data_IF_860976795606
#
_entry.id   IF_860976795606
#
_cell.length_a   1.000
_cell.length_b   1.000
_cell.length_c   1.000
_cell.angle_alpha   90.00
_cell.angle_beta   90.00
_cell.angle_gamma   90.00
#
_symmetry.space_group_name_H-M   'P 1'
#
loop_
_entity.id
_entity.type
_entity.pdbx_description
1 polymer ?
#
# COMPACT_ATOMS: atom_id res chain seq x y z
N UNK A 1 22.38 -23.36 -13.10
CA UNK A 1 20.64 -22.39 -12.71
C UNK A 1 21.12 -21.84 -14.07
N UNK A 2 19.84 -21.21 -14.77
CA UNK A 2 19.51 -20.78 -16.17
C UNK A 2 20.11 -19.30 -15.98
N UNK A 3 20.84 -18.78 -16.10
CA UNK A 3 21.57 -17.01 -16.02
C UNK A 3 20.11 -15.73 -16.11
N UNK A 4 19.12 -16.38 -17.67
CA UNK A 4 18.22 -15.93 -17.99
C UNK A 4 17.41 -16.12 -17.13
N UNK A 5 16.92 -16.46 -16.22
CA UNK A 5 15.70 -16.73 -15.49
C UNK A 5 16.56 -16.23 -13.83
N UNK A 6 17.81 -16.80 -13.23
CA UNK A 6 18.09 -15.16 -12.50
C UNK A 6 17.82 -13.98 -12.49
N UNK A 7 18.38 -13.68 -13.77
CA UNK A 7 17.91 -12.28 -14.48
C UNK A 7 16.86 -11.45 -14.37
N UNK A 8 15.85 -12.64 -14.95
CA UNK A 8 14.43 -12.49 -14.26
C UNK A 8 13.80 -12.11 -13.52
N UNK A 9 14.24 -13.32 -12.47
CA UNK A 9 13.76 -12.71 -11.42
C UNK A 9 14.45 -11.52 -10.40
N UNK A 10 15.60 -11.51 -10.81
CA UNK A 10 16.16 -10.50 -9.77
C UNK A 10 15.41 -8.91 -10.47
N UNK A 11 15.16 -8.87 -11.46
CA UNK A 11 14.22 -7.48 -12.45
C UNK A 11 12.86 -7.69 -11.64
N UNK A 12 12.08 -8.99 -11.85
CA UNK A 12 10.74 -9.08 -11.09
C UNK A 12 11.12 -8.41 -9.65
N UNK A 13 11.85 -8.81 -8.95
CA UNK A 13 11.89 -8.69 -7.34
C UNK A 13 12.46 -7.07 -7.34
N UNK A 14 13.15 -6.45 -7.98
CA UNK A 14 12.92 -5.17 -8.03
C UNK A 14 11.84 -4.35 -8.60
N UNK A 15 10.93 -4.72 -9.62
CA UNK A 15 9.68 -4.51 -9.82
C UNK A 15 8.82 -4.38 -9.03
N UNK A 16 8.47 -5.15 -7.77
CA UNK A 16 7.93 -5.53 -6.98
C UNK A 16 7.99 -4.71 -5.67
N UNK A 17 9.44 -4.31 -5.77
CA UNK A 17 9.82 -3.33 -5.01
C UNK A 17 10.79 -3.82 -3.64
N UNK A 18 11.14 -5.42 -3.67
CA UNK A 18 12.23 -5.62 -3.12
C UNK A 18 13.59 -5.40 -3.09
N UNK A 19 14.01 -4.66 -4.25
CA UNK A 19 15.07 -4.33 -4.83
C UNK A 19 16.14 -5.55 -4.83
N UNK A 20 17.73 -5.71 -4.56
CA UNK A 20 18.59 -6.61 -5.41
C UNK A 20 19.45 -7.09 -3.95
N UNK A 21 19.05 -6.57 -2.57
CA UNK A 21 19.48 -7.22 -1.73
C UNK A 21 19.86 -8.61 -1.16
N UNK A 22 18.66 -9.52 -1.80
CA UNK A 22 18.44 -10.72 -2.23
C UNK A 22 19.47 -11.47 -3.47
N UNK A 23 19.84 -10.87 -4.37
CA UNK A 23 20.52 -11.64 -5.29
C UNK A 23 21.12 -12.69 -4.89
N UNK A 24 22.43 -12.19 -4.22
CA UNK A 24 23.23 -13.34 -4.07
C UNK A 24 22.41 -14.89 -3.39
N UNK A 25 21.53 -14.71 -2.82
CA UNK A 25 20.89 -15.74 -1.83
C UNK A 25 20.09 -16.24 -2.51
N UNK A 26 18.85 -15.23 -3.48
CA UNK A 26 18.08 -16.24 -5.03
C UNK A 26 19.53 -16.77 -5.79
N UNK A 27 20.79 -16.72 -6.65
CA UNK A 27 21.59 -17.40 -7.05
C UNK A 27 22.16 -18.98 -5.89
N UNK A 28 22.57 -18.65 -4.68
CA UNK A 28 22.80 -19.76 -4.23
C UNK A 28 21.60 -20.70 -4.15
N UNK A 29 20.66 -20.48 -3.62
CA UNK A 29 19.19 -21.18 -3.68
C UNK A 29 18.87 -21.94 -5.00
N UNK A 30 19.24 -21.36 -6.32
CA UNK A 30 19.14 -22.25 -7.09
C UNK A 30 20.01 -22.87 -7.88
N UNK A 31 21.15 -22.27 -7.36
CA UNK A 31 21.99 -23.45 -7.30
C UNK A 31 21.89 -24.60 -6.72
N UNK A 32 21.10 -24.54 -5.39
CA UNK A 32 21.08 -25.53 -4.87
C UNK A 32 20.48 -26.85 -5.03
N UNK A 33 19.86 -26.39 -6.52
CA UNK A 33 18.55 -27.02 -6.96
C UNK A 33 17.22 -27.71 -6.43
N UNK A 34 16.77 -26.86 -5.11
CA UNK A 34 15.64 -27.24 -4.43
C UNK A 34 14.50 -26.96 -4.97
N UNK A 35 13.72 -27.67 -5.13
CA UNK A 35 12.20 -28.04 -5.78
C UNK A 35 11.41 -26.45 -5.01
N UNK A 36 11.49 -25.68 -3.84
CA UNK A 36 11.09 -24.95 -3.54
C UNK A 36 11.73 -24.60 -2.18
N UNK A 37 11.80 -22.92 -2.10
CA UNK A 37 12.75 -22.32 -1.08
C UNK A 37 11.86 -20.84 -0.89
N UNK A 38 11.86 -19.83 0.32
CA UNK A 38 11.83 -18.50 0.73
C UNK A 38 13.13 -18.13 0.72
N UNK A 39 13.11 -16.91 0.33
CA UNK A 39 13.82 -15.75 1.15
C UNK A 39 13.02 -14.64 1.57
N UNK A 40 13.90 -14.06 3.03
CA UNK A 40 13.43 -13.41 4.14
C UNK A 40 14.05 -12.20 3.55
N UNK A 41 13.14 -11.43 3.83
CA UNK A 41 13.83 -9.57 3.86
C UNK A 41 13.17 -8.74 4.83
N UNK A 42 13.50 -7.64 5.51
CA UNK A 42 12.58 -6.55 6.05
C UNK A 42 12.72 -5.24 5.53
N UNK A 43 11.74 -4.55 5.54
CA UNK A 43 11.78 -3.35 4.65
C UNK A 43 10.90 -2.45 5.67
N UNK A 44 11.32 -1.60 5.87
CA UNK A 44 10.85 -0.37 6.45
C UNK A 44 9.87 0.79 5.68
N UNK A 45 8.65 1.26 5.82
CA UNK A 45 8.14 2.01 5.46
C UNK A 45 7.63 3.24 6.06
N UNK A 46 7.53 4.51 5.23
CA UNK A 46 6.99 5.42 6.00
C UNK A 46 5.68 5.29 6.16
N UNK A 47 4.70 5.38 7.26
CA UNK A 47 3.50 5.61 7.65
C UNK A 47 3.25 6.75 8.36
N UNK A 48 1.82 6.59 8.89
CA UNK A 48 1.47 8.32 9.67
C UNK A 48 2.23 8.58 10.61
N UNK A 49 2.94 9.87 11.21
CA UNK A 49 4.14 9.71 12.08
C UNK A 49 5.03 9.02 12.70
N UNK A 50 5.21 7.79 11.51
CA UNK A 50 6.19 6.79 12.05
C UNK A 50 6.57 5.73 10.76
N UNK A 51 7.94 5.08 11.14
CA UNK A 51 7.97 3.93 10.14
C UNK A 51 7.60 2.61 10.62
N UNK A 52 7.02 1.87 9.94
CA UNK A 52 6.71 0.35 10.36
C UNK A 52 7.60 -0.76 9.32
N UNK A 53 8.18 -1.45 10.45
CA UNK A 53 9.18 -2.59 9.40
C UNK A 53 7.88 -3.17 9.27
N UNK A 54 8.24 -4.37 8.09
CA UNK A 54 7.29 -5.48 7.70
C UNK A 54 8.44 -7.03 7.08
N UNK A 55 8.29 -7.68 7.51
CA UNK A 55 8.62 -8.87 7.30
C UNK A 55 8.44 -9.30 6.50
N UNK A 56 9.01 -10.20 5.02
CA UNK A 56 8.46 -10.24 4.13
C UNK A 56 9.53 -11.79 3.83
N UNK A 57 8.71 -12.41 3.17
CA UNK A 57 9.32 -14.42 2.69
C UNK A 57 8.83 -14.51 1.25
N UNK A 58 9.79 -14.21 0.30
CA UNK A 58 9.14 -14.72 -0.94
C UNK A 58 9.37 -15.93 -1.50
N UNK A 59 8.30 -16.43 -1.98
CA UNK A 59 8.43 -17.83 -1.91
C UNK A 59 8.62 -18.48 -3.84
N UNK A 60 9.36 -19.07 -3.74
CA UNK A 60 10.03 -19.68 -5.18
C UNK A 60 9.70 -20.99 -5.21
N UNK A 61 9.38 -21.51 -6.33
CA UNK A 61 9.00 -22.95 -6.48
C UNK A 61 9.78 -23.46 -8.21
N UNK A 62 10.53 -24.33 -8.18
CA UNK A 62 10.56 -24.88 -9.50
C UNK A 62 9.76 -25.13 -10.24
N UNK A 63 9.36 -25.22 -11.44
CA UNK A 63 8.74 -25.48 -12.31
C UNK A 63 9.40 -26.43 -13.78
N UNK A 64 8.55 -26.57 -14.73
CA UNK A 64 9.48 -26.77 -15.85
C UNK A 64 10.33 -26.62 -16.44
N UNK A 65 11.77 -27.25 -16.92
CA UNK A 65 12.32 -26.85 -17.59
C UNK A 65 13.69 -26.52 -16.84
N UNK A 66 13.27 -26.77 -15.53
CA UNK A 66 14.77 -26.22 -14.30
C UNK A 66 14.56 -24.60 -14.30
N UNK A 67 13.56 -24.49 -14.76
CA UNK A 67 12.91 -22.62 -14.60
C UNK A 67 12.45 -22.66 -13.00
N UNK A 68 12.48 -21.03 -11.87
CA UNK A 68 12.43 -20.72 -10.52
C UNK A 68 10.98 -19.46 -11.10
N UNK A 69 10.02 -19.77 -10.60
CA UNK A 69 9.09 -19.06 -10.42
C UNK A 69 9.04 -18.16 -9.29
N UNK A 70 8.59 -16.87 -9.19
CA UNK A 70 8.70 -16.32 -7.57
C UNK A 70 6.53 -16.53 -7.74
N UNK A 71 6.69 -17.15 -7.44
CA UNK A 71 4.61 -17.21 -6.94
C UNK A 71 4.45 -16.39 -5.84
N UNK A 72 4.48 -16.35 -4.72
CA UNK A 72 3.80 -15.43 -3.87
C UNK A 72 4.77 -14.97 -3.08
N UNK A 73 4.68 -14.13 -1.92
CA UNK A 73 5.63 -13.77 -1.16
C UNK A 73 4.40 -13.41 -0.06
N UNK A 74 4.96 -13.26 1.47
CA UNK A 74 4.07 -13.20 2.43
C UNK A 74 4.72 -11.60 3.13
N UNK A 75 3.96 -11.12 3.61
CA UNK A 75 4.26 -9.84 4.75
C UNK A 75 3.11 -10.04 5.71
N UNK A 76 4.49 -9.94 6.77
CA UNK A 76 4.14 -10.11 8.71
C UNK A 76 4.41 -8.16 8.65
N UNK A 77 3.19 -8.08 9.00
CA UNK A 77 2.94 -6.53 9.85
C UNK A 77 2.28 -6.47 11.13
N UNK A 78 3.49 -5.98 11.95
CA UNK A 78 2.76 -6.20 13.28
C UNK A 78 2.33 -7.49 13.77
N UNK A 79 2.52 -8.27 13.94
CA UNK A 79 2.22 -9.96 13.63
C UNK A 79 0.86 -10.66 12.81
N UNK A 80 0.24 -9.35 12.23
CA UNK A 80 -0.49 -9.89 10.82
C UNK A 80 0.32 -9.93 9.82
N UNK A 81 -0.06 -11.70 9.17
CA UNK A 81 0.47 -12.14 8.36
C UNK A 81 -0.31 -12.26 7.03
N UNK A 82 0.01 -11.71 5.97
CA UNK A 82 -0.93 -11.57 4.85
C UNK A 82 -0.19 -12.49 3.33
N UNK A 83 -0.57 -13.36 2.72
CA UNK A 83 -0.02 -14.10 1.77
C UNK A 83 -0.81 -13.08 0.17
N UNK A 84 0.09 -12.28 -0.65
CA UNK A 84 0.27 -11.80 -1.75
C UNK A 84 0.23 -12.92 -3.15
N UNK A 85 0.22 -12.95 -4.14
CA UNK A 85 0.08 -13.77 -5.21
C UNK A 85 1.70 -13.21 -6.18
N UNK A 86 1.61 -13.47 -7.28
CA UNK A 86 2.62 -13.52 -7.87
C UNK A 86 2.43 -13.80 -9.46
N UNK A 87 1.67 -12.72 -10.07
CA UNK A 87 1.36 -14.17 -11.40
C UNK A 87 2.24 -12.76 -12.79
N UNK A 88 2.56 -13.69 -13.67
CA UNK A 88 3.43 -13.38 -14.64
C UNK A 88 2.63 -12.26 -15.58
N UNK A 89 2.46 -11.47 -16.11
CA UNK A 89 2.16 -10.67 -17.54
C UNK A 89 0.77 -9.95 -16.66
N UNK A 90 0.52 -9.66 -15.26
CA UNK A 90 -0.48 -8.67 -14.36
C UNK A 90 0.55 -7.94 -13.65
N UNK A 91 -0.22 -6.89 -13.04
CA UNK A 91 0.21 -5.52 -12.43
C UNK A 91 0.03 -6.21 -11.43
N UNK A 92 1.21 -7.05 -10.62
CA UNK A 92 1.69 -7.38 -9.31
C UNK A 92 1.33 -6.18 -8.06
N UNK A 93 0.64 -6.70 -6.64
CA UNK A 93 0.91 -6.02 -5.72
C UNK A 93 2.45 -5.80 -5.88
N UNK A 94 2.96 -4.64 -5.39
CA UNK A 94 4.03 -4.28 -4.97
C UNK A 94 4.49 -4.48 -3.31
N UNK A 95 5.71 -4.72 -2.66
CA UNK A 95 5.70 -4.74 -1.47
C UNK A 95 4.71 -3.51 -0.48
N UNK A 96 5.82 -2.27 -0.76
CA UNK A 96 4.74 -1.22 -0.32
C UNK A 96 3.40 -1.23 -0.75
N UNK A 97 2.65 -1.05 -1.70
CA UNK A 97 1.14 -1.45 -2.03
C UNK A 97 0.56 -2.77 -0.84
N UNK A 98 1.36 -3.98 -0.72
CA UNK A 98 0.96 -4.28 0.43
C UNK A 98 0.82 -4.38 1.93
N UNK A 99 1.96 -3.76 1.36
CA UNK A 99 1.81 -2.31 3.13
C UNK A 99 0.82 -1.56 3.40
N UNK A 100 0.49 -0.59 2.45
CA UNK A 100 -0.50 0.16 2.49
C UNK A 100 -2.02 -0.48 2.60
N UNK A 101 -2.12 -1.52 1.76
CA UNK A 101 -2.77 -2.58 1.70
C UNK A 101 -3.21 -3.11 3.66
N UNK A 102 -2.07 -3.58 4.32
CA UNK A 102 -1.99 -3.99 5.31
C UNK A 102 -2.42 -3.13 6.84
N UNK A 103 -1.95 -1.59 6.12
CA UNK A 103 -2.74 -0.73 6.95
C UNK A 103 -4.41 -0.09 6.71
N UNK A 104 -4.73 -1.14 5.97
CA UNK A 104 -5.94 -1.02 5.75
C UNK A 104 -6.42 0.59 5.11
N UNK A 105 -5.28 0.72 4.15
CA UNK A 105 -5.72 2.07 2.75
C UNK A 105 -6.19 1.36 1.58
N UNK A 106 -6.22 1.76 0.61
CA UNK A 106 -7.10 1.61 -0.80
C UNK A 106 -5.53 1.56 -1.59
N UNK A 107 -5.95 1.32 -2.69
CA UNK A 107 -5.07 1.10 -3.93
C UNK A 107 -5.23 0.93 -5.31
N UNK A 108 -5.37 2.22 -6.20
CA UNK A 108 -5.98 1.92 -7.15
C UNK A 108 -5.32 0.84 -8.30
N UNK A 109 -5.99 0.01 -8.80
CA UNK A 109 -5.18 -1.14 -9.71
C UNK A 109 -5.46 -1.33 -11.00
N UNK A 110 -5.17 -2.05 -12.21
CA UNK A 110 -6.05 -2.02 -13.44
C UNK A 110 -5.60 -3.83 -12.63
N UNK A 111 -7.33 -4.47 -12.41
CA UNK A 111 -7.28 -6.00 -12.72
C UNK A 111 -8.07 -6.54 -13.71
N UNK A 112 -8.20 -7.95 -14.32
CA UNK A 112 -8.33 -8.56 -15.02
C UNK A 112 -9.49 -9.45 -14.79
N UNK A 113 -11.06 -9.01 -16.06
CA UNK A 113 -11.84 -10.09 -15.49
C UNK A 113 -11.96 -11.20 -15.88
N UNK A 114 -13.24 -12.33 -15.92
CA UNK A 114 -13.36 -13.51 -15.89
C UNK A 114 -13.19 -13.91 -17.42
N UNK A 115 -13.84 -12.55 -18.52
CA UNK A 115 -13.71 -12.48 -19.94
C UNK A 115 -12.31 -11.95 -20.42
N UNK A 116 -10.86 -11.97 -19.40
CA UNK A 116 -9.79 -11.23 -19.77
C UNK A 116 -10.05 -10.19 -20.22
N UNK A 117 -10.53 -9.05 -19.98
CA UNK A 117 -10.97 -7.69 -19.79
C UNK A 117 -9.97 -7.10 -18.81
N UNK A 118 -9.43 -6.16 -19.27
CA UNK A 118 -8.82 -5.31 -18.10
C UNK A 118 -9.54 -4.14 -17.57
N UNK A 119 -9.60 -3.86 -16.38
CA UNK A 119 -10.40 -2.77 -16.23
C UNK A 119 -9.53 -2.02 -14.69
N UNK A 120 -9.90 -0.53 -14.62
CA UNK A 120 -9.14 -0.06 -13.49
C UNK A 120 -10.28 -0.15 -12.00
N UNK A 121 -9.84 -0.49 -11.20
CA UNK A 121 -10.58 -0.21 -9.42
C UNK A 121 -9.62 0.39 -8.34
N UNK A 122 -10.43 0.39 -7.52
CA UNK A 122 -9.33 0.44 -5.99
C UNK A 122 -9.83 -0.39 -5.22
N UNK A 123 -9.21 -1.30 -4.56
CA UNK A 123 -8.74 -2.30 -4.26
C UNK A 123 -8.64 -1.91 -2.22
N UNK A 124 -9.29 -2.97 -1.60
CA UNK A 124 -9.12 -2.82 0.12
C UNK A 124 -8.90 -3.84 0.42
N UNK A 125 -8.11 -4.25 1.16
CA UNK A 125 -8.22 -5.72 1.76
C UNK A 125 -9.62 -5.49 2.83
N UNK A 126 -10.37 -6.43 2.81
CA UNK A 126 -11.79 -7.34 3.74
C UNK A 126 -11.17 -7.32 5.20
N UNK A 127 -11.47 -6.54 6.01
CA UNK A 127 -10.75 -6.18 7.27
C UNK A 127 -11.12 -7.73 8.06
N UNK A 128 -12.33 -8.38 8.11
CA UNK A 128 -12.09 -10.09 8.53
C UNK A 128 -11.04 -10.54 7.96
N UNK A 129 -10.08 -10.74 7.04
CA UNK A 129 -9.33 -11.46 6.12
C UNK A 129 -8.30 -10.89 6.60
N UNK A 130 -8.15 -9.94 7.12
CA UNK A 130 -6.12 -9.37 7.15
C UNK A 130 -5.75 -10.30 8.33
N UNK A 131 -4.25 -10.81 8.00
CA UNK A 131 -3.70 -11.64 8.62
C UNK A 131 -3.77 -13.26 8.56
N UNK A 132 -4.80 -13.38 7.06
CA UNK A 132 -4.78 -14.92 6.76
C UNK A 132 -4.24 -15.08 5.49
N UNK A 133 -4.47 -16.39 5.75
CA UNK A 133 -3.62 -16.80 4.09
C UNK A 133 -4.30 -16.14 2.85
N UNK A 134 -5.67 -16.24 2.53
CA UNK A 134 -6.57 -15.93 1.81
C UNK A 134 -7.46 -14.78 1.83
N UNK A 135 -6.63 -13.68 1.79
CA UNK A 135 -6.95 -12.03 2.14
C UNK A 135 -7.84 -11.97 0.96
N UNK A 136 -9.29 -11.21 1.43
CA UNK A 136 -9.99 -10.68 0.05
C UNK A 136 -10.23 -9.44 -0.01
N UNK A 137 -10.29 -9.20 -1.18
CA UNK A 137 -10.87 -7.26 -1.47
C UNK A 137 -12.17 -7.01 -1.94
N UNK A 138 -12.38 -5.73 -0.91
CA UNK A 138 -13.37 -5.13 -1.54
C UNK A 138 -12.99 -4.33 -3.30
N UNK A 139 -14.12 -4.37 -3.88
CA UNK A 139 -13.46 -3.85 -4.99
C UNK A 139 -14.80 -2.42 -5.40
N UNK A 140 -13.76 -1.51 -5.72
CA UNK A 140 -14.72 -0.47 -6.24
C UNK A 140 -13.95 -0.16 -7.13
N UNK A 141 -14.76 -0.72 -8.28
CA UNK A 141 -14.68 -0.39 -9.62
C UNK A 141 -14.97 1.00 -9.91
N UNK A 142 -14.78 1.46 -11.64
CA UNK A 142 -15.32 3.06 -11.88
C UNK A 142 -16.63 3.21 -11.47
N UNK A 143 -17.45 1.73 -12.20
CA UNK A 143 -19.17 2.34 -11.91
C UNK A 143 -19.30 2.80 -10.37
N UNK A 144 -18.32 2.29 -9.49
CA UNK A 144 -18.63 2.76 -8.34
C UNK A 144 -18.84 4.06 -7.86
N UNK A 145 -18.41 5.07 -8.68
CA UNK A 145 -18.13 6.48 -8.98
C UNK A 145 -17.49 6.75 -7.21
N UNK A 146 -16.50 6.24 -7.50
CA UNK A 146 -15.10 7.25 -6.24
C UNK A 146 -13.88 7.91 -7.44
N UNK A 147 -14.04 9.04 -7.32
CA UNK A 147 -13.48 10.14 -8.15
C UNK A 147 -12.53 11.00 -7.09
N UNK A 148 -10.91 10.50 -7.51
CA UNK A 148 -9.81 11.18 -6.45
C UNK A 148 -9.63 12.22 -6.41
N UNK A 149 -9.63 12.93 -7.62
CA UNK A 149 -9.63 14.42 -7.81
C UNK A 149 -10.82 14.89 -7.37
N UNK A 150 -11.87 15.05 -7.16
CA UNK A 150 -13.02 15.38 -6.78
C UNK A 150 -12.88 14.84 -5.15
N UNK A 151 -12.53 14.30 -4.45
CA UNK A 151 -12.33 13.94 -3.24
C UNK A 151 -11.46 15.04 -2.65
N UNK A 152 -9.76 14.81 -3.74
CA UNK A 152 -9.05 15.79 -3.09
C UNK A 152 -9.22 17.38 -3.09
N UNK A 153 -10.05 17.73 -3.99
CA UNK A 153 -11.34 19.15 -3.84
C UNK A 153 -12.03 19.18 -2.77
N UNK A 154 -12.56 18.08 -2.04
CA UNK A 154 -13.25 18.52 -1.21
C UNK A 154 -12.49 18.66 0.35
N UNK A 155 -10.96 18.32 0.32
CA UNK A 155 -10.33 18.17 0.94
C UNK A 155 -9.63 20.03 0.95
N UNK A 156 -9.38 20.30 -0.13
CA UNK A 156 -9.17 21.90 -0.02
C UNK A 156 -10.13 23.02 0.02
N UNK A 157 -11.41 22.09 0.23
CA UNK A 157 -12.56 22.69 0.70
C UNK A 157 -13.43 23.67 1.77
N UNK A 158 -11.76 22.45 2.84
CA UNK A 158 -12.05 22.63 3.99
C UNK A 158 -11.03 23.37 4.68
N UNK A 159 -10.22 23.54 3.20
CA UNK A 159 -8.95 24.88 3.83
C UNK A 159 -7.70 24.08 4.48
N UNK A 160 -7.22 22.92 3.52
CA UNK A 160 -6.57 21.81 3.62
C UNK A 160 -5.70 21.59 2.58
N UNK A 161 -4.44 22.17 2.45
CA UNK A 161 -3.66 22.27 1.24
C UNK A 161 -2.62 21.22 0.97
N UNK A 162 -2.79 20.36 0.12
CA UNK A 162 -1.53 19.32 -0.45
C UNK A 162 0.04 20.07 -0.63
N UNK A 163 0.91 19.20 0.31
CA UNK A 163 2.52 20.18 0.06
C UNK A 163 3.18 19.55 -0.87
N UNK A 164 2.82 18.84 -2.06
CA UNK A 164 3.11 18.84 -3.21
C UNK A 164 2.07 19.36 -4.25
N UNK A 165 2.66 18.75 -5.73
CA UNK A 165 1.85 19.27 -6.62
C UNK A 165 0.78 17.97 -6.84
N UNK A 166 -0.25 18.54 -7.68
CA UNK A 166 -1.74 17.60 -7.56
C UNK A 166 -1.08 16.42 -8.54
N UNK A 167 -0.33 16.18 -9.34
CA UNK A 167 -0.26 14.91 -10.03
C UNK A 167 0.67 13.84 -9.49
N UNK A 168 1.45 14.35 -8.72
CA UNK A 168 2.49 13.83 -7.78
C UNK A 168 1.71 13.08 -6.66
N UNK A 169 0.80 13.97 -5.95
CA UNK A 169 0.12 13.72 -5.20
C UNK A 169 -1.13 12.22 -5.42
N UNK A 170 -1.81 12.52 -6.54
CA UNK A 170 -2.70 11.77 -7.20
C UNK A 170 -1.85 10.35 -7.01
N UNK A 171 -0.87 10.15 -7.96
CA UNK A 171 -0.41 8.99 -8.20
C UNK A 171 0.53 8.54 -7.11
N UNK A 172 0.73 9.53 -6.36
CA UNK A 172 1.06 9.00 -4.73
C UNK A 172 -0.34 8.16 -3.99
N UNK A 173 -1.23 8.81 -3.94
CA UNK A 173 -2.73 7.89 -3.17
C UNK A 173 -3.00 7.02 -4.13
N UNK A 174 -2.84 6.73 -5.53
CA UNK A 174 -3.49 5.73 -6.01
C UNK A 174 -2.09 4.60 -5.56
N UNK A 175 -1.35 4.94 -4.85
CA UNK A 175 -0.67 3.79 -4.56
C UNK A 175 -0.55 3.21 -3.21
N UNK A 176 -1.75 3.81 -2.99
CA UNK A 176 -2.30 4.02 -1.23
C UNK A 176 -1.38 4.39 -0.27
N UNK A 177 -0.48 5.57 -0.74
CA UNK A 177 0.49 6.08 0.08
C UNK A 177 -0.74 7.47 0.95
N UNK A 178 -0.48 7.48 2.44
CA UNK A 178 -0.67 9.28 2.50
C UNK A 178 0.28 10.53 1.92
N UNK A 179 -0.69 11.69 2.10
CA UNK A 179 -0.34 12.57 1.42
C UNK A 179 -0.61 13.84 2.89
N UNK A 180 0.54 14.66 2.47
CA UNK A 180 0.62 15.36 3.83
C UNK A 180 -0.34 16.91 3.44
N UNK A 181 -1.31 17.27 4.10
CA UNK A 181 -1.89 18.81 4.02
C UNK A 181 -1.72 19.36 5.06
N UNK A 182 -2.07 20.92 5.25
CA UNK A 182 -1.65 21.50 6.08
C UNK A 182 -3.12 22.65 6.07
N UNK A 183 -3.56 23.47 7.08
CA UNK A 183 -4.14 24.40 7.21
C UNK A 183 -3.47 26.03 6.65
N UNK A 184 -3.88 26.49 6.45
CA UNK A 184 -3.83 27.79 5.51
C UNK A 184 -2.18 28.57 5.91
N UNK A 185 -2.11 28.49 7.61
CA UNK A 185 -0.86 29.17 7.99
C UNK A 185 0.27 28.23 8.37
N UNK A 186 -0.03 26.99 8.21
CA UNK A 186 0.86 25.48 8.32
C UNK A 186 0.65 25.37 9.75
N UNK A 187 0.23 26.21 10.41
CA UNK A 187 0.57 25.52 12.02
C UNK A 187 -0.03 24.33 12.72
N UNK A 188 -0.74 23.69 11.67
CA UNK A 188 -1.09 22.52 11.85
C UNK A 188 -1.11 21.22 10.69
N UNK A 189 -0.81 19.89 11.14
CA UNK A 189 -0.58 19.07 9.25
C UNK A 189 -1.28 17.96 10.17
N UNK A 190 -1.54 17.70 8.71
CA UNK A 190 -2.40 15.94 8.51
C UNK A 190 -1.88 15.11 7.49
N UNK A 191 -2.74 14.40 7.67
CA UNK A 191 -2.06 13.58 6.91
C UNK A 191 -3.47 12.90 6.05
N UNK A 192 -3.96 12.26 4.55
CA UNK A 192 -4.70 12.25 3.92
C UNK A 192 -4.91 11.24 3.04
N UNK A 193 -6.04 9.89 2.80
CA UNK A 193 -5.24 8.57 2.19
C UNK A 193 -6.55 7.86 1.64
N UNK A 194 -6.71 7.64 0.08
CA UNK A 194 -7.81 7.82 -0.60
C UNK A 194 -8.98 6.25 0.15
N UNK A 195 -10.21 6.91 0.67
CA UNK A 195 -11.25 6.15 1.05
C UNK A 195 -12.27 5.78 0.34
N UNK A 196 -11.88 5.11 -0.96
CA UNK A 196 -13.50 5.14 -1.83
C UNK A 196 -14.64 4.11 -1.12
N UNK A 197 -14.61 3.78 -0.44
CA UNK A 197 -15.65 3.27 0.29
C UNK A 197 -16.95 4.02 0.92
N UNK A 198 -15.96 5.89 1.13
CA UNK A 198 -16.76 7.02 1.70
C UNK A 198 -17.06 7.74 0.43
N UNK A 199 -16.81 7.73 -0.45
CA UNK A 199 -16.58 8.35 -2.04
C UNK A 199 -15.81 9.37 -1.34
N UNK A 200 -14.66 9.27 -0.53
CA UNK A 200 -14.00 10.88 -0.18
C UNK A 200 -12.64 10.73 0.40
N UNK A 201 -11.80 11.30 0.98
CA UNK A 201 -10.33 10.52 1.37
C UNK A 201 -10.97 10.79 3.21
N UNK A 202 -10.21 9.41 3.14
CA UNK A 202 -9.42 9.83 5.19
C UNK A 202 -8.46 10.56 5.60
N UNK A 203 -8.96 10.79 6.75
CA UNK A 203 -8.09 12.44 7.20
C UNK A 203 -7.46 12.06 8.41
N UNK A 204 -6.23 11.87 9.14
CA UNK A 204 -5.42 11.58 10.05
C UNK A 204 -5.08 12.82 10.30
N UNK A 205 -4.57 12.77 12.06
CA UNK A 205 -3.74 13.17 12.45
C UNK A 205 -2.16 13.06 12.80
N UNK A 206 -1.29 13.99 13.21
CA UNK A 206 -0.11 13.58 13.14
C UNK A 206 0.23 11.97 13.94
N UNK A 207 -0.80 11.62 14.92
CA UNK A 207 -0.73 10.67 15.83
C UNK A 207 -1.14 9.30 14.91
N UNK A 208 -1.24 9.46 14.23
CA UNK A 208 -2.38 8.55 12.79
C UNK A 208 -4.19 8.29 13.72
N UNK A 209 -4.56 8.68 14.27
CA UNK A 209 -6.12 8.58 14.85
C UNK A 209 -6.67 9.56 13.57
N UNK A 210 -7.49 8.30 12.78
CA UNK A 210 -8.73 8.75 11.97
C UNK A 210 -9.37 9.63 12.33
N UNK A 211 -9.75 10.82 11.78
CA UNK A 211 -10.38 11.96 12.34
C UNK A 211 -11.75 11.94 11.19
N UNK A 212 -13.09 12.67 11.27
CA UNK A 212 -13.75 13.23 10.55
C UNK A 212 -13.55 14.22 9.93
N UNK A 213 -13.42 14.71 8.79
CA UNK A 213 -13.03 15.64 8.01
C UNK A 213 -14.11 16.97 8.27
N UNK A 214 -15.15 16.79 8.65
CA UNK A 214 -16.01 18.12 9.32
C UNK A 214 -15.58 18.30 10.98
N UNK A 215 -14.79 17.70 11.25
CA UNK A 215 -14.50 17.68 12.91
C UNK A 215 -12.81 18.44 12.99
N UNK A 216 -12.24 18.73 11.67
CA UNK A 216 -10.80 19.00 11.53
C UNK A 216 -10.81 20.65 12.34
N UNK A 217 -11.89 21.38 11.50
CA UNK A 217 -12.20 22.20 12.34
C UNK A 217 -12.72 22.55 13.64
N UNK A 218 -13.25 21.46 14.20
CA UNK A 218 -14.04 21.78 15.12
C UNK A 218 -13.21 21.09 16.97
N UNK A 219 -11.73 20.42 16.68
CA UNK A 219 -10.90 20.01 17.31
C UNK A 219 -10.06 21.59 17.59
N UNK A 220 -10.00 22.33 17.14
CA UNK A 220 -9.76 23.86 17.40
C UNK A 220 -10.70 24.53 19.08
N UNK A 221 -11.34 24.20 19.48
CA UNK A 221 -12.28 24.65 20.27
C UNK A 221 -12.85 23.92 21.59
N UNK A 222 -11.96 22.66 21.60
CA UNK A 222 -11.93 21.53 22.61
C UNK A 222 -10.50 21.72 23.20
N UNK A 223 -9.15 22.08 22.55
CA UNK A 223 -8.05 22.25 22.51
C UNK A 223 -7.81 23.64 22.98
N UNK A 224 -8.43 24.99 22.63
CA UNK A 224 -8.92 26.06 23.25
C UNK A 224 -8.87 26.04 24.61
N UNK A 225 -9.98 25.70 25.01
CA UNK A 225 -10.78 25.32 26.17
C UNK A 225 -9.87 24.66 27.84
N UNK A 226 -9.33 23.64 26.97
CA UNK A 226 -8.06 23.05 27.92
C UNK A 226 -6.98 23.80 27.91
N UNK A 227 -6.64 24.87 27.50
CA UNK A 227 -5.33 25.90 27.63
C UNK A 227 -6.18 27.26 28.57
N UNK A 228 -7.27 27.37 28.19
CA UNK A 228 -7.84 28.74 29.31
C UNK A 228 -8.32 28.01 30.79
N UNK A 229 -8.00 26.77 31.07
CA UNK A 229 -8.75 26.00 32.24
C UNK A 229 -7.47 25.97 33.33
N UNK A 230 -6.06 26.03 33.25
CA UNK A 230 -5.23 26.42 34.09
C UNK A 230 -5.07 27.62 34.48
N UNK A 231 -5.90 28.11 35.34
CA UNK A 231 -5.60 28.97 36.58
C UNK A 231 -5.63 28.42 38.04
#
# INVERSE_FOLDING_TARGET
MKQENFDYLGKQMQFLGFGDKLQNDLQKAMESGKEEFSLPLTLSYGSIGKKNDVAYSLNFKKGKEDMYFLNSYHANLNGQESKFYVNNGEKNITSKEAFNLMEGRSVFRELTNKQNEKYSAWVKITPETLGQENIQFNVFSENYGYDLEKAMGKVNDRQLYFSHNKEDVMKSLEKGNVAEVHNIDKSEKYFVAADPQYKSMAIFNEEGKKMMLENVNKFEEVRQEKKGVSM
#
